data_IF_088861591332
#
_entry.id   IF_088861591332
#
_cell.length_a   1.000
_cell.length_b   1.000
_cell.length_c   1.000
_cell.angle_alpha   90.00
_cell.angle_beta   90.00
_cell.angle_gamma   90.00
#
_symmetry.space_group_name_H-M   'P 1'
#
loop_
_entity.id
_entity.type
_entity.pdbx_description
1 polymer ?
#
# COMPACT_ATOMS: atom_id res chain seq x y z
N UNK A 1 -19.00 0.70 -8.20
CA UNK A 1 -18.15 0.66 -7.16
C UNK A 1 -18.29 0.97 -5.72
N UNK A 2 -18.27 3.00 -5.64
CA UNK A 2 -18.23 3.42 -4.20
C UNK A 2 -19.32 2.27 -3.39
N UNK A 3 -20.72 1.82 -3.38
CA UNK A 3 -21.62 1.25 -3.01
C UNK A 3 -21.28 0.42 -2.39
N UNK A 4 -20.75 -0.67 -3.29
CA UNK A 4 -19.96 -2.47 -2.98
C UNK A 4 -18.59 -2.15 -1.88
N UNK A 5 -17.54 -1.28 -2.12
CA UNK A 5 -16.75 -0.74 -1.29
C UNK A 5 -17.35 -0.82 0.35
N UNK A 6 -18.24 0.13 0.60
CA UNK A 6 -18.83 1.11 1.86
C UNK A 6 -19.60 -0.45 2.32
N UNK A 7 -20.64 -0.59 1.68
CA UNK A 7 -21.41 -1.63 2.10
C UNK A 7 -20.89 -3.13 2.33
N UNK A 8 -19.61 -3.22 1.87
CA UNK A 8 -18.73 -4.48 1.51
C UNK A 8 -19.50 -5.71 0.95
N UNK A 9 -20.45 -5.52 -0.01
CA UNK A 9 -21.32 -6.40 -0.57
C UNK A 9 -21.10 -6.05 -1.85
N UNK A 10 -21.60 -7.51 -2.72
CA UNK A 10 -21.11 -7.35 -4.04
C UNK A 10 -22.49 -6.90 -4.83
N UNK A 11 -22.04 -6.54 -5.69
CA UNK A 11 -23.10 -5.95 -6.76
C UNK A 11 -23.17 -6.40 -8.32
N UNK A 12 -24.19 -6.93 -8.45
CA UNK A 12 -24.71 -7.63 -9.99
C UNK A 12 -25.62 -6.94 -10.38
N UNK A 13 -25.52 -6.41 -11.89
CA UNK A 13 -26.17 -5.68 -12.82
C UNK A 13 -26.74 -6.05 -13.97
N UNK A 14 -27.70 -6.04 -14.62
CA UNK A 14 -27.91 -7.22 -16.13
C UNK A 14 -28.39 -5.94 -17.01
N UNK A 15 -28.50 -4.96 -16.42
CA UNK A 15 -29.28 -3.23 -17.09
C UNK A 15 -28.24 -2.62 -16.99
N UNK A 16 -26.85 -2.24 -17.74
CA UNK A 16 -26.10 -1.07 -18.01
C UNK A 16 -26.66 0.26 -18.00
N UNK A 17 -26.31 0.82 -18.03
CA UNK A 17 -26.58 2.73 -18.69
C UNK A 17 -25.87 2.18 -20.00
N UNK A 18 -26.12 2.57 -21.03
CA UNK A 18 -25.70 3.21 -22.43
C UNK A 18 -24.45 3.62 -21.99
N UNK A 19 -23.08 3.24 -22.82
CA UNK A 19 -22.12 4.22 -22.82
C UNK A 19 -21.29 3.65 -21.16
N UNK A 20 -21.89 3.20 -19.95
CA UNK A 20 -21.26 2.39 -18.93
C UNK A 20 -19.57 1.95 -19.08
N UNK A 21 -19.77 0.81 -20.06
CA UNK A 21 -18.57 0.15 -20.65
C UNK A 21 -18.62 -0.40 -21.34
N UNK A 22 -17.10 -0.20 -22.36
CA UNK A 22 -17.33 -1.52 -23.62
C UNK A 22 -16.06 -2.12 -22.95
N UNK A 23 -16.10 -4.05 -23.39
CA UNK A 23 -15.22 -4.68 -23.99
C UNK A 23 -14.15 -4.65 -25.28
N UNK A 24 -13.33 -3.87 -25.41
CA UNK A 24 -12.28 -3.80 -26.52
C UNK A 24 -11.47 -5.14 -26.67
N UNK A 25 -11.31 -5.12 -28.31
CA UNK A 25 -10.20 -6.72 -28.49
C UNK A 25 -9.88 -6.06 -29.75
N UNK A 26 -9.08 -6.51 -30.42
CA UNK A 26 -8.14 -6.22 -31.79
C UNK A 26 -9.34 -6.11 -33.25
N UNK A 27 -10.64 -6.73 -32.58
CA UNK A 27 -11.96 -6.78 -33.59
C UNK A 27 -12.79 -5.65 -33.86
N UNK A 28 -12.66 -5.00 -32.21
CA UNK A 28 -13.62 -3.81 -32.17
C UNK A 28 -14.04 -3.96 -31.06
N UNK A 29 -15.81 -3.31 -30.42
CA UNK A 29 -16.01 -2.76 -28.79
C UNK A 29 -17.17 -3.42 -28.77
N UNK A 30 -18.01 -3.97 -27.85
CA UNK A 30 -19.14 -4.27 -27.19
C UNK A 30 -19.49 -4.28 -26.05
N UNK A 31 -20.58 -3.40 -25.84
CA UNK A 31 -20.89 -3.46 -24.56
C UNK A 31 -21.12 -4.75 -23.66
N UNK A 32 -21.00 -4.86 -22.70
CA UNK A 32 -21.24 -6.27 -21.86
C UNK A 32 -22.56 -6.36 -21.86
N UNK A 33 -23.66 -7.43 -21.51
CA UNK A 33 -25.07 -7.68 -20.77
C UNK A 33 -24.89 -8.11 -19.12
N UNK A 34 -23.62 -8.15 -19.06
CA UNK A 34 -23.72 -7.92 -17.43
C UNK A 34 -22.49 -7.54 -16.48
N UNK A 35 -22.43 -7.58 -15.17
CA UNK A 35 -21.67 -6.45 -14.35
C UNK A 35 -21.69 -6.93 -12.91
N UNK A 36 -20.53 -7.71 -12.69
CA UNK A 36 -20.16 -8.40 -10.83
C UNK A 36 -19.66 -7.43 -10.87
N UNK A 37 -19.96 -6.33 -9.75
CA UNK A 37 -18.56 -5.75 -8.75
C UNK A 37 -18.68 -6.69 -7.72
N UNK A 38 -17.31 -6.82 -7.28
CA UNK A 38 -17.16 -7.80 -6.00
C UNK A 38 -16.42 -6.97 -4.70
N UNK A 39 -16.56 -7.01 -3.69
CA UNK A 39 -15.53 -6.49 -2.97
C UNK A 39 -14.22 -7.47 -2.48
N UNK A 40 -12.51 -6.80 -2.45
CA UNK A 40 -11.82 -7.46 -2.15
C UNK A 40 -11.80 -7.57 -0.45
N UNK A 41 -12.94 -8.19 0.78
CA UNK A 41 -12.53 -8.56 1.51
C UNK A 41 -11.70 -8.89 2.64
N UNK A 42 -10.98 -8.78 3.73
CA UNK A 42 -10.15 -9.97 4.31
C UNK A 42 -11.04 -9.70 6.03
N UNK A 43 -11.62 -10.28 6.64
CA UNK A 43 -12.50 -9.86 7.78
C UNK A 43 -13.60 -8.55 7.57
N UNK A 44 -13.13 -7.65 8.05
CA UNK A 44 -14.21 -6.68 8.18
C UNK A 44 -13.26 -5.56 7.20
N UNK A 45 -12.07 -5.74 6.73
CA UNK A 45 -11.52 -4.52 5.85
C UNK A 45 -11.17 -4.97 4.98
N UNK A 46 -12.10 -3.65 3.62
CA UNK A 46 -12.26 -4.03 2.32
C UNK A 46 -10.92 -3.18 1.89
N UNK A 47 -9.85 -4.00 1.01
CA UNK A 47 -8.74 -3.12 0.53
C UNK A 47 -8.98 -2.88 -0.36
N UNK A 48 -9.95 -3.19 -1.34
CA UNK A 48 -10.10 -3.06 -2.70
C UNK A 48 -11.68 -3.18 -3.65
N UNK A 49 -11.99 -3.37 -4.63
CA UNK A 49 -13.22 -3.90 -5.73
C UNK A 49 -12.51 -4.51 -6.89
N UNK A 50 -12.99 -5.53 -7.19
CA UNK A 50 -12.75 -6.49 -8.72
C UNK A 50 -14.14 -6.14 -9.24
N UNK A 51 -14.30 -5.57 -10.88
CA UNK A 51 -15.31 -5.83 -11.99
C UNK A 51 -15.03 -6.87 -12.51
N UNK A 52 -15.91 -7.54 -12.85
CA UNK A 52 -15.85 -8.09 -13.83
C UNK A 52 -17.47 -8.33 -14.78
N UNK A 53 -16.62 -7.78 -16.37
CA UNK A 53 -18.09 -7.78 -17.37
C UNK A 53 -18.28 -8.87 -18.03
N UNK A 54 -19.01 -9.32 -18.59
CA UNK A 54 -19.28 -10.20 -19.02
C UNK A 54 -20.19 -9.66 -20.04
N UNK A 55 -20.18 -10.55 -21.29
CA UNK A 55 -21.57 -10.81 -22.42
C UNK A 55 -22.43 -11.84 -21.98
N UNK A 56 -22.54 -12.76 -20.95
CA UNK A 56 -22.95 -13.57 -20.68
C UNK A 56 -23.62 -13.01 -19.42
N UNK A 57 -24.75 -13.50 -19.19
CA UNK A 57 -25.56 -13.23 -17.74
C UNK A 57 -25.07 -14.07 -16.92
N UNK A 58 -24.35 -13.78 -15.67
CA UNK A 58 -23.95 -14.63 -14.95
C UNK A 58 -24.65 -15.78 -13.62
N UNK A 59 -24.00 -17.10 -13.48
CA UNK A 59 -24.73 -17.95 -13.28
C UNK A 59 -24.64 -17.43 -11.79
N UNK A 60 -25.30 -18.17 -10.80
CA UNK A 60 -25.42 -17.96 -9.53
C UNK A 60 -23.98 -18.68 -8.76
N UNK A 61 -23.76 -20.13 -9.76
CA UNK A 61 -22.48 -20.73 -9.39
C UNK A 61 -20.99 -20.15 -9.99
N UNK A 62 -21.23 -19.11 -11.33
CA UNK A 62 -20.27 -18.58 -11.39
C UNK A 62 -20.05 -17.42 -10.26
N UNK A 63 -20.99 -16.72 -10.15
CA UNK A 63 -20.60 -15.33 -8.83
C UNK A 63 -20.00 -15.82 -7.54
N UNK A 64 -20.58 -16.69 -7.14
CA UNK A 64 -20.20 -17.73 -5.87
C UNK A 64 -18.83 -17.79 -6.13
N UNK A 65 -18.73 -18.28 -7.54
CA UNK A 65 -16.97 -18.42 -7.37
C UNK A 65 -16.39 -17.46 -7.34
N UNK A 66 -16.55 -16.42 -7.73
CA UNK A 66 -16.07 -14.74 -8.37
C UNK A 66 -15.71 -14.81 -6.57
N UNK A 67 -16.87 -14.56 -6.48
CA UNK A 67 -16.75 -14.26 -4.84
C UNK A 67 -15.81 -14.78 -4.11
N UNK A 68 -15.48 -16.33 -3.84
CA UNK A 68 -14.67 -17.38 -3.16
C UNK A 68 -13.12 -17.06 -3.68
N UNK A 69 -12.91 -16.77 -5.10
CA UNK A 69 -11.72 -16.33 -5.15
C UNK A 69 -11.45 -15.15 -4.64
N UNK A 70 -12.36 -13.79 -4.43
CA UNK A 70 -12.36 -12.48 -4.16
C UNK A 70 -11.38 -12.66 -2.79
N UNK A 71 -11.88 -13.01 -2.03
CA UNK A 71 -11.68 -13.71 -0.72
C UNK A 71 -10.30 -13.97 -0.40
N UNK A 72 -9.94 -14.70 -1.40
CA UNK A 72 -8.06 -15.51 -1.53
C UNK A 72 -7.59 -14.01 -2.28
N UNK A 73 -7.82 -13.23 -2.71
CA UNK A 73 -6.65 -12.69 -3.62
C UNK A 73 -6.89 -11.22 -2.24
N UNK A 74 -7.54 -11.24 -1.70
CA UNK A 74 -8.32 -10.33 -0.59
C UNK A 74 -6.75 -10.49 0.08
N UNK A 75 -6.77 -11.81 0.56
CA UNK A 75 -6.13 -12.17 1.75
C UNK A 75 -4.78 -12.17 1.44
N UNK A 76 -4.10 -12.80 0.21
CA UNK A 76 -3.13 -12.48 -0.16
C UNK A 76 -2.64 -10.95 -0.47
N UNK A 77 -3.25 -10.02 -0.96
CA UNK A 77 -2.61 -8.74 -1.17
C UNK A 77 -2.71 -7.99 0.52
N UNK A 78 -3.31 -8.33 0.90
CA UNK A 78 -3.49 -8.23 2.66
C UNK A 78 -1.96 -7.98 2.92
N UNK A 79 -1.92 -9.31 3.14
CA UNK A 79 -0.33 -9.77 3.36
C UNK A 79 0.54 -9.52 2.75
N UNK A 80 0.18 -9.02 1.50
CA UNK A 80 1.69 -9.03 0.69
C UNK A 80 1.30 -7.20 0.97
N UNK A 81 0.55 -6.24 1.34
CA UNK A 81 0.98 -4.78 1.62
C UNK A 81 1.53 -4.59 3.16
N UNK A 82 1.07 -5.13 4.27
CA UNK A 82 1.43 -5.09 4.76
C UNK A 82 3.15 -5.37 5.09
N UNK A 83 3.31 -6.55 4.29
CA UNK A 83 5.12 -7.07 4.67
C UNK A 83 5.91 -6.00 3.93
N UNK A 84 5.20 -5.39 2.66
CA UNK A 84 5.77 -4.21 2.22
C UNK A 84 5.76 -2.97 2.84
N UNK A 85 4.78 -2.71 3.91
CA UNK A 85 4.72 -1.95 4.77
C UNK A 85 5.96 -1.81 5.79
N UNK A 86 5.79 -2.68 6.81
CA UNK A 86 7.28 -3.76 7.20
C UNK A 86 8.39 -3.19 6.66
N UNK A 87 8.80 -3.84 5.00
CA UNK A 87 10.30 -3.44 4.63
C UNK A 87 10.42 -2.08 5.05
N UNK A 88 9.45 -0.76 3.97
CA UNK A 88 9.50 0.30 4.17
C UNK A 88 10.19 1.02 5.33
N UNK A 89 9.10 0.30 6.65
CA UNK A 89 9.75 1.11 7.90
C UNK A 89 10.76 0.27 8.21
N UNK A 90 11.21 -0.63 8.35
CA UNK A 90 12.66 -1.03 8.12
C UNK A 90 13.62 -0.27 7.86
N UNK A 91 13.66 -0.29 6.47
CA UNK A 91 14.63 0.75 5.61
C UNK A 91 14.92 2.37 6.18
N UNK A 92 14.04 3.27 6.48
CA UNK A 92 13.50 4.37 6.89
C UNK A 92 13.72 4.65 8.38
N UNK A 93 14.16 2.69 9.81
CA UNK A 93 14.71 3.25 10.61
C UNK A 93 16.37 3.01 10.89
N UNK A 94 16.26 2.08 9.87
CA UNK A 94 17.98 1.97 9.68
C UNK A 94 18.58 3.14 9.42
N UNK A 95 18.33 3.69 8.17
CA UNK A 95 18.49 5.08 8.14
C UNK A 95 18.66 5.86 9.17
N UNK A 96 17.64 6.32 9.63
CA UNK A 96 17.82 6.89 11.07
C UNK A 96 18.35 6.61 11.94
N UNK A 97 18.98 5.57 12.09
CA UNK A 97 19.84 4.51 13.26
C UNK A 97 21.35 5.23 12.88
N UNK A 98 21.64 5.60 11.31
CA UNK A 98 22.69 5.63 10.32
C UNK A 98 22.93 7.35 10.86
N UNK A 99 22.30 7.87 10.37
CA UNK A 99 22.06 9.20 10.73
C UNK A 99 21.99 9.59 12.08
N UNK A 100 21.58 9.11 12.90
CA UNK A 100 21.82 9.38 14.61
C UNK A 100 23.32 9.20 15.14
N UNK A 101 23.70 7.62 14.62
CA UNK A 101 25.27 7.24 15.29
C UNK A 101 26.21 8.42 14.17
N UNK A 102 25.83 8.93 13.02
CA UNK A 102 26.98 9.94 12.67
C UNK A 102 26.91 11.30 13.74
N UNK A 103 25.83 11.82 13.71
CA UNK A 103 26.16 12.75 14.76
C UNK A 103 26.60 12.90 16.34
N UNK A 104 26.04 11.26 16.93
CA UNK A 104 26.49 10.94 17.87
C UNK A 104 28.50 11.31 17.90
N UNK A 105 28.85 10.97 16.78
CA UNK A 105 30.38 10.40 16.56
C UNK A 105 30.55 12.19 16.06
N UNK A 106 30.30 13.01 15.58
CA UNK A 106 30.93 13.96 15.22
C UNK A 106 30.53 15.02 16.40
N UNK A 107 29.57 15.12 17.87
CA UNK A 107 29.70 15.48 18.46
C UNK A 107 30.85 15.24 19.72
N UNK A 108 31.21 13.57 19.78
CA UNK A 108 32.25 13.36 20.15
C UNK A 108 33.43 13.77 19.39
N UNK A 109 33.66 14.20 18.63
CA UNK A 109 35.07 14.94 18.01
C UNK A 109 35.15 16.57 18.14
N UNK A 110 33.43 17.08 18.38
CA UNK A 110 33.93 18.17 19.06
C UNK A 110 34.11 18.50 20.77
N UNK A 111 33.20 17.88 21.20
CA UNK A 111 34.01 17.70 22.40
C UNK A 111 35.57 17.31 22.54
N UNK A 112 36.24 16.39 22.13
CA UNK A 112 37.92 16.33 21.91
C UNK A 112 38.10 17.73 21.46
N UNK A 113 37.67 18.00 20.76
CA UNK A 113 38.17 19.30 20.12
C UNK A 113 38.19 20.77 20.98
N UNK A 114 37.46 20.83 21.51
CA UNK A 114 36.89 21.88 22.76
C UNK A 114 37.96 21.12 23.90
N UNK A 115 38.07 19.84 24.34
CA UNK A 115 38.75 19.86 25.20
C UNK A 115 40.24 19.45 25.21
N UNK A 116 41.03 20.08 23.95
CA UNK A 116 42.16 20.36 23.71
C UNK A 116 42.11 21.88 23.75
N UNK A 117 41.12 22.38 23.55
CA UNK A 117 41.13 24.15 23.08
C UNK A 117 41.86 24.43 24.54
N UNK A 118 40.76 23.95 25.12
CA UNK A 118 40.72 24.42 26.85
C UNK A 118 42.14 24.39 27.39
N UNK A 119 42.61 23.08 27.09
CA UNK A 119 44.13 22.84 27.76
C UNK A 119 45.38 23.98 27.27
N UNK A 120 45.28 23.94 26.04
CA UNK A 120 45.85 24.88 25.40
C UNK A 120 46.20 26.12 26.00
N UNK A 121 44.75 26.51 26.19
CA UNK A 121 44.17 28.35 27.16
C UNK A 121 45.09 28.30 28.26
N UNK A 122 44.60 26.82 28.49
CA UNK A 122 45.31 27.33 30.78
C UNK A 122 46.71 27.54 30.35
N UNK A 123 47.59 26.70 29.52
CA UNK A 123 48.81 26.51 29.21
C UNK A 123 49.56 27.83 28.89
N UNK A 124 49.08 28.71 28.15
CA UNK A 124 49.10 30.28 27.88
C UNK A 124 49.20 31.00 28.67
N UNK A 125 47.71 30.97 29.49
CA UNK A 125 47.27 31.75 30.74
C UNK A 125 48.71 31.35 31.70
N UNK A 126 48.94 30.23 32.12
CA UNK A 126 49.93 29.84 32.98
C UNK A 126 51.82 30.21 32.89
N UNK A 127 52.10 30.53 30.88
CA UNK A 127 52.73 31.19 30.93
C UNK A 127 53.52 32.86 30.60
N UNK A 128 52.31 33.20 31.18
CA UNK A 128 52.20 35.14 31.30
C UNK A 128 52.26 35.25 32.65
#
# INVERSE_FOLDING_TARGET
MGACFLEKESIFMTKLPDDYMEIRSGLGTASPNSLLVVPLRTENIVIGVIEIASFNVLQPHEKEFIEKVSENISSNLFTSKANRKTQELLEMFRKQAEEKAAQEAEMRQNLEELAILREKLKQEEIRN
#
